data_IF_243416089114
#
_entry.id   IF_243416089114
#
_cell.length_a   1.000
_cell.length_b   1.000
_cell.length_c   1.000
_cell.angle_alpha   90.00
_cell.angle_beta   90.00
_cell.angle_gamma   90.00
#
_symmetry.space_group_name_H-M   'P 1'
#
loop_
_entity.id
_entity.type
_entity.pdbx_description
1 polymer ?
#
# COMPACT_ATOMS: atom_id res chain seq x y z
N UNK A 1 -17.35 54.57 -54.29
CA UNK A 1 -17.72 52.73 -52.88
C UNK A 1 -16.50 52.38 -52.92
N UNK A 2 -16.05 52.43 -51.69
CA UNK A 2 -14.84 51.94 -51.04
C UNK A 2 -14.69 52.20 -49.45
N UNK A 3 -14.65 51.09 -48.83
CA UNK A 3 -15.06 50.88 -47.46
C UNK A 3 -16.14 49.77 -47.14
N UNK A 4 -15.47 48.85 -45.88
CA UNK A 4 -15.84 47.93 -45.77
C UNK A 4 -15.61 46.21 -46.06
N UNK A 5 -13.90 46.17 -46.19
CA UNK A 5 -13.67 45.21 -46.40
C UNK A 5 -12.41 44.70 -45.58
N UNK A 6 -11.91 45.52 -44.66
CA UNK A 6 -11.16 45.43 -43.66
C UNK A 6 -11.51 45.28 -42.26
N UNK A 7 -12.54 45.80 -41.97
CA UNK A 7 -13.19 45.12 -40.45
C UNK A 7 -13.78 43.97 -40.20
N UNK A 8 -14.27 43.20 -41.05
CA UNK A 8 -14.78 42.30 -40.60
C UNK A 8 -13.67 40.77 -40.27
N UNK A 9 -12.43 41.00 -41.12
CA UNK A 9 -11.57 40.63 -41.27
C UNK A 9 -10.29 40.49 -39.74
N UNK A 10 -10.67 41.64 -39.38
CA UNK A 10 -10.19 42.16 -37.73
C UNK A 10 -10.42 41.60 -36.70
N UNK A 11 -12.04 41.53 -36.60
CA UNK A 11 -12.66 41.30 -35.47
C UNK A 11 -13.19 39.66 -35.88
N UNK A 12 -13.20 38.81 -37.14
CA UNK A 12 -12.89 37.29 -36.83
C UNK A 12 -11.77 37.02 -36.46
N UNK A 13 -10.81 37.54 -36.80
CA UNK A 13 -8.85 37.25 -36.64
C UNK A 13 -9.25 37.52 -34.80
N UNK A 14 -9.86 38.54 -34.24
CA UNK A 14 -9.43 38.20 -32.82
C UNK A 14 -10.21 37.84 -32.21
N UNK A 15 -11.87 37.66 -32.61
CA UNK A 15 -12.69 36.53 -31.76
C UNK A 15 -12.13 34.63 -32.08
N UNK A 16 -11.15 34.63 -33.12
CA UNK A 16 -10.57 32.99 -33.46
C UNK A 16 -9.44 32.99 -32.82
N UNK A 17 -8.69 34.23 -32.05
CA UNK A 17 -7.95 34.73 -31.17
C UNK A 17 -8.14 33.85 -29.37
N UNK A 18 -9.33 34.71 -29.75
CA UNK A 18 -9.76 34.22 -28.31
C UNK A 18 -10.19 32.87 -27.68
N UNK A 19 -10.99 32.47 -29.12
CA UNK A 19 -11.43 30.72 -29.01
C UNK A 19 -10.39 30.00 -28.75
N UNK A 20 -9.33 30.25 -29.63
CA UNK A 20 -8.13 29.42 -29.64
C UNK A 20 -7.47 29.38 -28.18
N UNK A 21 -7.32 30.34 -27.70
CA UNK A 21 -6.49 30.95 -26.26
C UNK A 21 -7.70 30.14 -25.23
N UNK A 22 -8.98 29.89 -25.36
CA UNK A 22 -10.13 29.47 -23.99
C UNK A 22 -9.61 27.87 -24.40
N UNK A 23 -10.02 27.28 -25.64
CA UNK A 23 -9.81 26.10 -26.02
C UNK A 23 -8.55 25.45 -24.81
N UNK A 24 -7.03 26.05 -25.71
CA UNK A 24 -6.08 25.82 -24.88
C UNK A 24 -5.82 26.01 -23.44
N UNK A 25 -6.49 27.01 -22.96
CA UNK A 25 -6.91 26.82 -21.33
C UNK A 25 -7.49 26.25 -20.93
N UNK A 26 -8.84 25.37 -21.79
CA UNK A 26 -9.63 24.49 -21.19
C UNK A 26 -8.45 23.03 -21.41
N UNK A 27 -7.81 22.57 -22.32
CA UNK A 27 -7.32 21.71 -22.62
C UNK A 27 -6.26 21.68 -21.03
N UNK A 28 -5.46 22.88 -20.65
CA UNK A 28 -4.40 22.60 -19.74
C UNK A 28 -5.03 22.21 -18.73
N UNK A 29 -6.62 23.23 -18.29
CA UNK A 29 -7.48 22.63 -17.04
C UNK A 29 -7.70 21.09 -17.33
N UNK A 30 -8.00 20.78 -18.25
CA UNK A 30 -8.76 19.17 -18.19
C UNK A 30 -7.37 17.81 -17.94
N UNK A 31 -6.12 18.51 -18.46
CA UNK A 31 -4.94 17.96 -18.02
C UNK A 31 -4.43 17.80 -17.08
N UNK A 32 -4.81 19.22 -16.31
CA UNK A 32 -4.07 19.33 -15.01
C UNK A 32 -5.42 18.31 -14.14
N UNK A 33 -6.58 18.47 -14.12
CA UNK A 33 -7.50 17.61 -13.61
C UNK A 33 -7.69 16.10 -13.64
N UNK A 34 -6.99 15.71 -14.62
CA UNK A 34 -6.70 14.44 -14.67
C UNK A 34 -5.95 13.53 -14.40
N UNK A 35 -3.97 14.53 -14.65
CA UNK A 35 -3.29 13.93 -13.98
C UNK A 35 -3.02 13.83 -12.44
N UNK A 36 -3.38 15.34 -12.10
CA UNK A 36 -3.56 15.31 -10.64
C UNK A 36 -4.21 14.46 -9.76
N UNK A 37 -5.38 13.74 -10.09
CA UNK A 37 -5.71 12.41 -10.00
C UNK A 37 -5.09 11.33 -10.19
N UNK A 38 -4.40 11.10 -10.68
CA UNK A 38 -3.52 10.07 -11.19
C UNK A 38 -2.33 10.03 -10.19
N UNK A 39 -1.63 11.16 -9.47
CA UNK A 39 -0.96 10.52 -8.07
C UNK A 39 -1.30 9.85 -6.97
N UNK A 40 -3.32 9.82 -6.98
CA UNK A 40 -3.67 9.13 -5.84
C UNK A 40 -3.74 7.43 -6.11
N UNK A 41 -3.61 7.19 -7.47
CA UNK A 41 -3.92 5.98 -7.74
C UNK A 41 -2.33 5.13 -7.38
N UNK A 42 -1.36 6.34 -7.88
CA UNK A 42 0.77 5.55 -7.75
C UNK A 42 0.74 5.16 -5.97
N UNK A 43 0.09 6.40 -5.38
CA UNK A 43 0.89 5.94 -4.03
C UNK A 43 -0.30 4.80 -3.44
N UNK A 44 -1.57 4.36 -3.76
CA UNK A 44 -2.04 3.25 -3.16
C UNK A 44 -1.28 2.25 -3.81
N UNK A 45 -0.53 2.01 -5.06
CA UNK A 45 -0.07 0.65 -5.71
C UNK A 45 1.11 0.72 -4.75
N UNK A 46 2.04 1.80 -4.28
CA UNK A 46 3.41 1.76 -3.43
C UNK A 46 2.92 0.81 -2.27
N UNK A 47 1.78 1.61 -1.65
CA UNK A 47 1.25 0.86 -0.38
C UNK A 47 1.10 -0.24 -0.43
N UNK A 48 0.58 -1.26 -1.65
CA UNK A 48 -0.01 -2.41 -2.14
C UNK A 48 1.44 -3.04 -1.81
N UNK A 49 2.36 -2.41 -2.76
CA UNK A 49 3.16 -3.11 -2.57
C UNK A 49 4.50 -3.03 -1.40
N UNK A 50 4.31 -2.28 -0.67
CA UNK A 50 4.78 -2.09 0.38
C UNK A 50 4.64 -3.20 1.57
N UNK A 51 2.98 -3.51 1.63
CA UNK A 51 2.33 -4.78 2.23
C UNK A 51 2.66 -6.05 1.91
N UNK A 52 3.00 -6.02 0.72
CA UNK A 52 3.37 -7.71 0.02
C UNK A 52 4.98 -7.50 0.56
N UNK A 53 6.11 -6.54 0.38
CA UNK A 53 7.43 -6.79 0.82
C UNK A 53 7.50 -6.86 2.06
N UNK A 54 6.92 -6.22 3.54
CA UNK A 54 6.51 -6.14 4.74
C UNK A 54 6.40 -7.70 4.94
N UNK A 55 5.45 -8.33 4.44
CA UNK A 55 4.75 -9.49 4.62
C UNK A 55 6.16 -10.62 4.82
N UNK A 56 6.44 -10.37 3.86
CA UNK A 56 8.09 -11.17 3.45
C UNK A 56 8.99 -11.04 4.83
N UNK A 57 9.37 -9.63 4.66
CA UNK A 57 10.36 -9.05 5.80
C UNK A 57 9.96 -9.96 6.85
N UNK A 58 8.40 -10.01 7.19
CA UNK A 58 7.94 -9.96 8.72
C UNK A 58 8.08 -12.09 8.93
N UNK A 59 7.90 -12.65 7.43
CA UNK A 59 8.22 -14.02 8.14
C UNK A 59 9.15 -14.32 8.19
N UNK A 60 10.37 -14.06 7.08
CA UNK A 60 11.80 -14.26 7.26
C UNK A 60 12.65 -14.01 9.07
N UNK A 61 12.12 -12.77 9.35
CA UNK A 61 12.62 -12.33 10.64
C UNK A 61 11.95 -13.33 11.60
N UNK A 62 10.81 -13.91 11.39
CA UNK A 62 10.06 -14.97 12.51
C UNK A 62 10.86 -15.77 12.39
N UNK A 63 11.08 -17.06 10.87
CA UNK A 63 11.39 -17.89 10.89
C UNK A 63 13.18 -18.00 11.44
N UNK A 64 13.82 -16.88 11.72
CA UNK A 64 15.13 -16.78 12.01
C UNK A 64 15.90 -17.43 11.42
N UNK A 65 16.51 -17.62 10.00
CA UNK A 65 17.11 -18.82 9.33
C UNK A 65 16.58 -20.18 9.16
N UNK A 66 15.44 -20.51 9.72
CA UNK A 66 14.45 -21.82 9.75
C UNK A 66 13.87 -21.82 8.74
N UNK A 67 13.14 -22.92 8.33
CA UNK A 67 12.09 -23.22 7.25
C UNK A 67 10.52 -22.90 7.45
N UNK A 68 10.51 -22.86 8.89
CA UNK A 68 8.95 -22.87 9.69
C UNK A 68 9.18 -21.79 10.83
N UNK A 69 8.12 -21.08 11.59
CA UNK A 69 8.07 -19.86 12.75
C UNK A 69 7.33 -21.18 13.62
N UNK A 70 8.12 -21.08 14.71
CA UNK A 70 7.96 -21.72 15.90
C UNK A 70 7.02 -21.46 16.98
N UNK A 71 5.93 -22.34 17.17
CA UNK A 71 4.76 -21.96 17.83
C UNK A 71 5.25 -21.38 19.34
N UNK A 72 6.45 -22.26 19.76
CA UNK A 72 6.37 -21.64 21.14
C UNK A 72 6.83 -20.18 21.47
N UNK A 73 7.73 -20.00 20.15
CA UNK A 73 8.97 -18.74 19.97
C UNK A 73 7.39 -17.72 19.76
N UNK A 74 6.57 -17.58 18.75
CA UNK A 74 5.06 -17.14 19.15
C UNK A 74 4.30 -16.67 20.55
N UNK A 75 3.99 -17.78 21.06
CA UNK A 75 3.29 -17.68 22.47
C UNK A 75 4.23 -17.14 23.31
N UNK A 76 5.78 -17.43 23.51
CA UNK A 76 6.41 -16.92 24.21
C UNK A 76 6.57 -15.13 23.76
N UNK A 77 6.48 -14.42 22.54
CA UNK A 77 6.40 -13.10 22.11
C UNK A 77 5.30 -12.30 22.91
N UNK A 78 4.21 -13.05 22.69
CA UNK A 78 2.81 -12.47 23.17
C UNK A 78 3.46 -12.77 25.13
N UNK A 79 3.50 -13.57 25.36
CA UNK A 79 3.56 -13.55 26.79
C UNK A 79 4.56 -13.17 27.16
N UNK A 80 5.42 -12.31 26.53
CA UNK A 80 6.68 -11.16 26.82
C UNK A 80 5.89 -9.86 26.99
N UNK A 81 5.00 -10.20 26.70
CA UNK A 81 4.14 -8.51 25.69
C UNK A 81 4.91 -7.69 24.40
N UNK A 82 5.29 -8.48 23.84
CA UNK A 82 5.95 -8.00 22.59
C UNK A 82 4.99 -8.66 21.30
N UNK A 83 3.75 -6.98 21.19
CA UNK A 83 2.65 -6.83 20.98
C UNK A 83 3.27 -6.06 19.50
N UNK A 84 4.64 -5.89 19.26
CA UNK A 84 4.48 -4.87 18.49
C UNK A 84 6.25 -5.44 17.52
N UNK A 85 5.76 -5.49 16.03
CA UNK A 85 7.05 -6.21 15.48
C UNK A 85 8.48 -5.46 15.26
N UNK A 86 8.42 -4.34 15.50
CA UNK A 86 9.33 -3.11 15.73
C UNK A 86 10.04 -4.23 17.15
N UNK A 87 9.57 -4.39 18.38
CA UNK A 87 9.99 -4.68 19.84
C UNK A 87 10.99 -5.77 19.46
N UNK A 88 10.86 -6.53 18.32
CA UNK A 88 11.07 -7.90 18.15
C UNK A 88 12.65 -8.02 17.62
N UNK A 89 13.28 -8.54 18.60
CA UNK A 89 15.05 -8.24 18.26
C UNK A 89 15.60 -8.89 16.86
N UNK A 90 14.84 -9.63 16.25
CA UNK A 90 14.99 -9.95 14.67
C UNK A 90 14.54 -9.47 13.83
N UNK A 91 13.23 -8.47 14.27
CA UNK A 91 12.75 -7.41 13.10
C UNK A 91 12.77 -5.98 13.55
N UNK A 92 13.70 -5.69 12.54
CA UNK A 92 13.89 -4.26 12.63
C UNK A 92 13.63 -3.50 12.16
N UNK A 93 11.78 -3.61 11.71
CA UNK A 93 10.76 -3.34 10.97
C UNK A 93 9.48 -1.70 11.69
N UNK A 94 10.61 -0.85 12.69
CA UNK A 94 10.18 0.10 13.49
C UNK A 94 10.02 1.59 11.91
N UNK A 95 10.44 1.38 11.11
CA UNK A 95 10.12 2.63 10.00
C UNK A 95 8.71 2.47 9.73
N UNK A 96 7.65 1.58 9.50
CA UNK A 96 7.15 1.15 8.39
C UNK A 96 5.59 1.54 9.25
N UNK A 97 5.55 1.35 10.93
CA UNK A 97 4.23 1.37 10.82
C UNK A 97 3.70 -0.01 10.93
N UNK A 98 3.92 -1.39 10.96
CA UNK A 98 3.55 -2.72 10.36
C UNK A 98 2.57 -3.47 11.50
N UNK A 99 1.69 -3.56 11.56
CA UNK A 99 0.59 -4.05 12.24
C UNK A 99 0.25 -6.40 11.61
N UNK A 100 0.90 -6.70 12.41
CA UNK A 100 0.74 -8.32 11.86
C UNK A 100 -0.02 -8.97 12.75
N UNK A 101 -0.85 -9.91 12.02
CA UNK A 101 -1.14 -11.13 12.95
C UNK A 101 -1.01 -12.52 12.12
N UNK A 102 -0.81 -13.47 13.11
CA UNK A 102 -0.55 -14.86 13.06
C UNK A 102 -1.76 -16.12 12.63
N UNK A 103 -2.04 -16.46 11.81
CA UNK A 103 -3.20 -17.64 11.94
C UNK A 103 -2.75 -18.67 12.22
N UNK A 104 -2.52 -20.13 13.41
CA UNK A 104 -1.89 -21.57 12.78
C UNK A 104 -3.62 -21.32 11.86
N UNK A 105 -3.84 -22.09 10.80
CA UNK A 105 -5.03 -22.44 10.19
C UNK A 105 -6.08 -24.30 10.25
N UNK A 106 -4.69 -24.52 11.29
CA UNK A 106 -5.21 -26.43 11.64
C UNK A 106 -6.06 -26.29 12.98
N UNK A 107 -5.22 -25.52 13.82
CA UNK A 107 -5.85 -25.26 14.87
C UNK A 107 -6.42 -24.23 15.58
N UNK A 108 -6.31 -22.75 14.46
CA UNK A 108 -7.07 -21.81 14.75
C UNK A 108 -6.50 -20.76 15.46
N UNK A 109 -5.23 -21.03 16.28
CA UNK A 109 -4.80 -20.05 17.26
C UNK A 109 -4.11 -18.83 16.45
N UNK A 110 -4.82 -17.49 16.94
CA UNK A 110 -3.69 -16.67 16.58
C UNK A 110 -3.10 -15.38 17.50
N UNK A 111 -2.11 -15.16 16.70
CA UNK A 111 -0.85 -14.38 17.38
C UNK A 111 -0.90 -13.02 16.74
N UNK A 112 -1.48 -11.42 17.53
CA UNK A 112 -1.86 -10.30 17.34
C UNK A 112 -0.57 -9.37 17.74
N UNK A 113 -0.19 -9.07 16.81
CA UNK A 113 1.31 -8.35 17.30
C UNK A 113 0.88 -6.50 16.49
N UNK A 114 -0.45 -6.19 17.04
CA UNK A 114 -1.34 -5.00 16.63
C UNK A 114 -1.70 -4.46 15.21
N UNK A 115 -2.19 -5.77 14.81
CA UNK A 115 -3.18 -5.71 13.21
C UNK A 115 -4.03 -4.85 13.24
N UNK A 116 -4.24 -4.14 12.42
CA UNK A 116 -5.51 -3.55 12.02
C UNK A 116 -6.50 -3.70 10.79
N UNK A 117 -7.10 -4.68 11.65
CA UNK A 117 -8.14 -5.42 10.79
C UNK A 117 -9.16 -3.86 9.79
N UNK A 118 -9.40 -2.91 9.99
CA UNK A 118 -10.03 -1.85 9.39
C UNK A 118 -8.65 -1.03 8.19
N UNK A 119 -7.29 -1.28 8.42
CA UNK A 119 -6.39 -1.11 7.72
C UNK A 119 -7.04 -1.31 6.16
N UNK A 120 -6.94 -0.42 4.76
CA UNK A 120 -6.83 -0.03 3.55
C UNK A 120 -5.79 -1.13 2.94
N UNK A 121 -4.80 -0.82 3.56
CA UNK A 121 -3.34 -1.49 3.11
C UNK A 121 -3.12 -2.97 3.59
N UNK A 122 -3.58 -3.87 3.47
CA UNK A 122 -3.76 -5.20 4.28
C UNK A 122 -3.09 -6.27 2.97
N UNK A 123 -2.06 -7.26 3.50
CA UNK A 123 -1.94 -8.34 2.42
C UNK A 123 -1.67 -9.57 3.39
N UNK A 124 -1.91 -10.60 2.98
CA UNK A 124 -1.42 -12.03 3.70
C UNK A 124 -0.53 -12.70 3.02
N UNK A 125 0.11 -13.56 3.25
CA UNK A 125 1.02 -14.84 2.41
C UNK A 125 0.78 -15.99 4.04
N UNK A 126 1.10 -16.94 2.93
CA UNK A 126 0.80 -18.41 3.92
C UNK A 126 2.10 -18.43 4.21
N UNK A 127 2.78 -19.63 5.53
CA UNK A 127 3.65 -19.86 5.90
C UNK A 127 3.54 -20.77 6.53
N UNK A 128 4.90 -21.77 7.34
CA UNK A 128 4.75 -22.83 8.06
C UNK A 128 4.74 -22.66 9.64
N UNK A 129 3.91 -23.20 10.06
CA UNK A 129 4.49 -23.42 11.57
C UNK A 129 4.54 -24.27 12.48
N UNK A 130 5.59 -24.37 13.01
CA UNK A 130 5.94 -25.68 14.22
C UNK A 130 4.94 -26.30 15.35
N UNK A 131 4.64 -26.99 15.13
CA UNK A 131 3.70 -27.61 16.74
C UNK A 131 4.06 -28.69 17.37
N UNK A 132 5.29 -28.51 18.14
CA UNK A 132 5.74 -29.95 18.15
C UNK A 132 6.83 -30.30 17.01
N UNK A 133 6.02 -31.86 16.98
CA UNK A 133 6.45 -32.81 15.82
C UNK A 133 5.77 -32.37 14.42
N UNK A 134 5.29 -31.53 14.25
CA UNK A 134 3.94 -31.11 13.40
C UNK A 134 4.48 -29.88 12.58
N UNK A 135 4.21 -29.42 11.39
CA UNK A 135 4.05 -28.63 10.98
C UNK A 135 2.53 -28.58 9.93
N UNK A 136 2.16 -27.27 10.44
CA UNK A 136 1.17 -26.65 10.17
C UNK A 136 1.15 -25.45 9.38
N UNK A 137 -0.02 -25.34 7.94
CA UNK A 137 -0.03 -24.33 7.26
C UNK A 137 -0.59 -23.40 8.37
N UNK A 138 0.00 -21.93 8.13
CA UNK A 138 -0.14 -20.66 8.46
C UNK A 138 -0.55 -20.22 7.80
N UNK A 139 -1.21 -18.62 7.96
CA UNK A 139 -1.52 -17.46 7.31
C UNK A 139 -1.00 -16.23 8.36
N UNK A 140 0.31 -15.52 7.46
CA UNK A 140 0.37 -14.11 8.17
C UNK A 140 -0.12 -12.89 7.71
N UNK A 141 -0.72 -12.47 8.40
CA UNK A 141 -1.55 -11.16 7.82
C UNK A 141 -0.42 -9.37 8.06
N UNK A 142 -0.85 -8.98 7.38
CA UNK A 142 0.64 -7.78 7.28
C UNK A 142 -1.17 -6.20 7.47
N UNK A 143 -0.80 -5.20 8.06
CA UNK A 143 -1.33 -4.33 7.60
C UNK A 143 -0.48 -2.67 7.93
N UNK A 144 -0.63 -2.02 7.01
CA UNK A 144 0.09 -0.84 7.17
C UNK A 144 -0.79 0.64 7.15
#
# INVERSE_FOLDING_TARGET
MRGMKGDTEIFTGLFSVLIFVAFIAGLVLLIQAYFVNFSGVLVSAEKDLLAVDASHLVENCLKDEAEFIDREYLDRLVEEGKTDVCKIESCKLCGIGIGVKIKDLETGKEWNFKYDESSRNKHFIYTNIKDGENIHVGRIYVSI
#
